data_IF_046206556182
#
_entry.id   IF_046206556182
#
_cell.length_a   1.000
_cell.length_b   1.000
_cell.length_c   1.000
_cell.angle_alpha   90.00
_cell.angle_beta   90.00
_cell.angle_gamma   90.00
#
_symmetry.space_group_name_H-M   'P 1'
#
loop_
_entity.id
_entity.type
_entity.pdbx_description
1 polymer ?
#
# COMPACT_ATOMS: atom_id res chain seq x y z
N UNK A 1 56.58 -53.76 4.49
CA UNK A 1 55.57 -53.00 4.98
C UNK A 1 55.50 -51.55 4.71
N UNK A 2 54.02 -51.71 4.31
CA UNK A 2 54.17 -50.20 3.29
C UNK A 2 54.32 -49.07 3.96
N UNK A 3 55.43 -48.34 3.20
CA UNK A 3 55.00 -47.11 3.14
C UNK A 3 54.63 -45.94 2.39
N UNK A 4 54.49 -46.75 1.20
CA UNK A 4 52.90 -46.24 0.32
C UNK A 4 51.50 -46.02 0.65
N UNK A 5 51.26 -46.44 1.57
CA UNK A 5 50.24 -45.97 2.48
C UNK A 5 50.10 -45.26 3.12
N UNK A 6 50.70 -45.17 3.86
CA UNK A 6 50.86 -43.82 4.89
C UNK A 6 50.89 -42.07 4.02
N UNK A 7 51.99 -42.49 2.93
CA UNK A 7 51.87 -40.90 2.09
C UNK A 7 50.74 -40.60 2.12
N UNK A 8 49.81 -41.25 1.05
CA UNK A 8 48.24 -40.82 0.62
C UNK A 8 47.56 -41.09 1.85
N UNK A 9 47.40 -41.40 2.74
CA UNK A 9 46.86 -41.05 4.45
C UNK A 9 46.92 -39.46 4.35
N UNK A 10 48.02 -39.58 4.41
CA UNK A 10 48.91 -37.96 4.57
C UNK A 10 48.05 -36.66 3.58
N UNK A 11 48.24 -37.16 2.32
CA UNK A 11 48.04 -36.25 1.67
C UNK A 11 46.14 -36.20 1.31
N UNK A 12 46.06 -37.34 1.81
CA UNK A 12 44.06 -36.90 2.10
C UNK A 12 43.62 -36.18 3.32
N UNK A 13 44.27 -36.40 3.87
CA UNK A 13 44.18 -35.74 5.65
C UNK A 13 44.42 -34.28 5.43
N UNK A 14 45.79 -34.06 4.54
CA UNK A 14 45.77 -32.05 3.80
C UNK A 14 44.72 -31.93 3.03
N UNK A 15 44.25 -32.39 2.30
CA UNK A 15 43.41 -32.03 1.11
C UNK A 15 41.95 -32.02 2.34
N UNK A 16 41.45 -32.48 2.86
CA UNK A 16 40.73 -32.49 3.71
C UNK A 16 40.70 -31.53 4.75
N UNK A 17 41.50 -30.99 5.12
CA UNK A 17 41.34 -30.28 5.79
C UNK A 17 41.97 -28.89 5.60
N UNK A 18 42.33 -28.15 3.89
CA UNK A 18 42.36 -27.31 3.25
C UNK A 18 40.68 -27.39 2.32
N UNK A 19 40.02 -27.97 2.38
CA UNK A 19 38.44 -27.68 1.98
C UNK A 19 38.07 -27.19 2.99
N UNK A 20 38.03 -27.93 4.62
CA UNK A 20 37.40 -27.54 5.83
C UNK A 20 37.90 -26.05 5.73
N UNK A 21 39.39 -25.68 5.66
CA UNK A 21 39.30 -24.24 5.64
C UNK A 21 38.46 -23.14 4.60
N UNK A 22 38.27 -23.87 3.84
CA UNK A 22 37.84 -23.18 2.62
C UNK A 22 36.06 -22.95 2.85
N UNK A 23 35.35 -23.54 3.41
CA UNK A 23 34.48 -24.05 3.91
C UNK A 23 34.49 -23.12 4.71
N UNK A 24 34.98 -22.84 5.50
CA UNK A 24 34.85 -22.10 7.01
C UNK A 24 34.95 -20.87 6.84
N UNK A 25 35.38 -20.52 5.44
CA UNK A 25 35.82 -18.92 5.30
C UNK A 25 34.69 -18.23 4.18
N UNK A 26 33.89 -19.34 3.46
CA UNK A 26 32.44 -19.43 2.59
C UNK A 26 31.54 -19.02 3.83
N UNK A 27 31.64 -19.66 4.72
CA UNK A 27 30.57 -19.64 6.24
C UNK A 27 30.71 -18.47 6.96
N UNK A 28 32.16 -17.72 6.46
CA UNK A 28 31.91 -16.60 7.49
C UNK A 28 31.88 -15.57 6.40
N UNK A 29 32.34 -15.47 5.19
CA UNK A 29 31.79 -14.92 4.34
C UNK A 29 29.71 -13.91 4.05
N UNK A 30 29.18 -15.44 4.32
CA UNK A 30 27.92 -15.16 4.40
C UNK A 30 27.17 -14.74 5.64
N UNK A 31 27.92 -14.92 6.27
CA UNK A 31 27.85 -14.35 8.09
C UNK A 31 28.29 -12.99 8.11
N UNK A 32 28.49 -12.07 7.10
CA UNK A 32 28.71 -10.98 6.92
C UNK A 32 27.54 -10.23 5.85
N UNK A 33 27.10 -10.96 5.19
CA UNK A 33 25.65 -10.31 4.56
C UNK A 33 24.61 -10.07 5.38
N UNK A 34 24.53 -10.09 6.54
CA UNK A 34 23.65 -9.49 7.16
C UNK A 34 23.22 -8.10 7.51
N UNK A 35 23.41 -7.08 6.39
CA UNK A 35 22.97 -5.76 6.71
C UNK A 35 21.64 -6.16 6.79
N UNK A 36 20.80 -5.15 7.99
CA UNK A 36 19.57 -5.32 8.22
C UNK A 36 18.61 -5.07 6.97
N UNK A 37 18.29 -5.91 6.57
CA UNK A 37 17.12 -6.14 5.40
C UNK A 37 16.24 -4.83 5.82
N UNK A 38 16.71 -3.82 5.29
CA UNK A 38 15.77 -2.77 5.39
C UNK A 38 14.91 -2.33 4.14
N UNK A 39 13.17 -4.10 4.96
CA UNK A 39 12.39 -4.03 3.82
C UNK A 39 12.02 -2.66 3.15
N UNK A 40 12.05 -2.80 2.17
CA UNK A 40 11.37 -1.81 1.19
C UNK A 40 10.17 -0.94 1.60
N UNK A 41 9.31 -1.88 1.93
CA UNK A 41 8.10 -1.47 2.45
C UNK A 41 8.01 -1.09 3.78
N UNK A 42 8.73 -1.35 4.63
CA UNK A 42 9.24 -0.60 6.32
C UNK A 42 9.87 0.84 5.53
N UNK A 43 10.91 1.05 4.60
CA UNK A 43 10.64 2.37 4.35
C UNK A 43 9.46 3.04 3.84
N UNK A 44 9.23 2.78 2.71
CA UNK A 44 8.13 3.04 2.31
C UNK A 44 7.33 3.81 3.55
N UNK A 45 7.19 2.85 4.65
CA UNK A 45 5.89 3.14 5.45
C UNK A 45 6.57 4.32 6.61
N UNK A 46 7.81 4.18 6.98
CA UNK A 46 8.36 4.83 7.54
C UNK A 46 8.57 6.89 7.17
N UNK A 47 8.61 6.26 5.75
CA UNK A 47 8.53 7.95 4.67
C UNK A 47 7.53 7.97 4.61
N UNK A 48 5.90 7.56 4.86
CA UNK A 48 4.38 7.76 4.91
C UNK A 48 4.36 8.38 6.35
N UNK A 49 4.52 7.75 7.08
CA UNK A 49 4.31 8.17 8.79
C UNK A 49 5.05 9.77 8.81
N UNK A 50 6.25 9.95 8.05
CA UNK A 50 6.74 11.51 8.26
C UNK A 50 6.33 12.24 7.33
N UNK A 51 5.42 11.88 6.33
CA UNK A 51 4.62 12.85 5.68
C UNK A 51 3.53 12.96 6.24
N UNK A 52 2.63 12.00 7.32
CA UNK A 52 1.74 12.69 7.67
C UNK A 52 1.67 13.47 8.79
N UNK A 53 2.64 13.49 9.54
CA UNK A 53 2.87 14.12 10.93
C UNK A 53 3.55 15.76 9.98
N UNK A 54 4.32 15.50 8.60
CA UNK A 54 4.07 17.20 7.92
C UNK A 54 2.90 18.05 7.14
N UNK A 55 1.93 16.67 6.91
CA UNK A 55 1.06 17.32 6.15
C UNK A 55 0.08 17.58 7.78
N UNK A 56 0.25 17.28 8.73
CA UNK A 56 -0.38 18.43 10.04
C UNK A 56 -1.97 17.32 10.26
N UNK A 57 -2.36 15.92 9.43
CA UNK A 57 -3.45 15.60 8.94
C UNK A 57 -3.70 14.35 10.00
N UNK A 58 -4.47 14.66 10.77
CA UNK A 58 -4.99 13.53 11.96
C UNK A 58 -5.21 12.13 10.63
N UNK A 59 -6.35 12.31 9.66
CA UNK A 59 -6.52 11.03 9.23
C UNK A 59 -5.13 10.19 8.70
N UNK A 60 -4.65 11.10 7.90
CA UNK A 60 -3.12 10.33 6.98
C UNK A 60 -2.39 9.84 8.26
N UNK A 61 -1.95 10.94 9.35
CA UNK A 61 -1.06 10.28 10.17
C UNK A 61 -1.52 9.00 11.24
N UNK A 62 -2.78 9.15 11.87
CA UNK A 62 -3.68 7.38 12.15
C UNK A 62 -3.47 6.23 11.33
N UNK A 63 -3.56 6.45 10.25
CA UNK A 63 -3.30 5.57 9.33
C UNK A 63 -2.48 5.23 8.96
N UNK A 64 -1.55 6.06 9.11
CA UNK A 64 0.37 5.59 8.61
C UNK A 64 0.24 5.21 9.87
N UNK A 65 -0.06 5.21 11.21
CA UNK A 65 0.52 5.15 12.19
C UNK A 65 0.35 3.59 12.79
N UNK A 66 -1.21 3.20 12.00
CA UNK A 66 -1.81 1.62 12.68
C UNK A 66 -1.40 0.97 11.44
N UNK A 67 -1.32 1.13 10.19
CA UNK A 67 -0.36 0.67 9.05
C UNK A 67 0.87 0.43 9.86
N UNK A 68 1.45 0.99 10.15
CA UNK A 68 3.45 0.46 10.87
C UNK A 68 3.18 -0.10 12.46
N UNK A 69 2.27 0.44 13.46
CA UNK A 69 1.80 -0.77 14.32
C UNK A 69 1.85 -2.35 13.71
N UNK A 70 0.92 -2.61 12.99
CA UNK A 70 0.58 -4.05 11.99
C UNK A 70 2.08 -4.53 11.29
N UNK A 71 2.65 -3.69 10.77
CA UNK A 71 4.02 -4.08 10.21
C UNK A 71 4.91 -4.53 11.19
N UNK A 72 5.17 -3.88 12.28
CA UNK A 72 5.92 -4.03 13.47
C UNK A 72 5.59 -5.37 14.07
N UNK A 73 4.05 -5.64 14.14
CA UNK A 73 3.71 -7.11 15.09
C UNK A 73 4.10 -7.83 14.11
N UNK A 74 4.33 -8.04 12.89
CA UNK A 74 4.98 -9.06 11.76
C UNK A 74 3.62 -9.66 11.51
N UNK A 75 2.57 -9.48 11.81
CA UNK A 75 0.93 -10.00 11.04
C UNK A 75 1.12 -10.08 9.53
N UNK A 76 1.68 -10.93 9.01
CA UNK A 76 1.80 -10.48 7.16
C UNK A 76 0.51 -11.39 6.37
N UNK A 77 -0.35 -12.15 6.83
CA UNK A 77 -1.51 -12.53 6.79
C UNK A 77 -2.22 -10.99 6.77
N UNK A 78 -2.07 -10.20 7.71
CA UNK A 78 -3.29 -9.17 7.63
C UNK A 78 -3.49 -8.36 6.22
N UNK A 79 -2.26 -8.25 5.78
CA UNK A 79 -1.83 -7.60 4.29
C UNK A 79 -3.18 -7.53 3.34
N UNK A 80 -2.92 -9.28 3.05
CA UNK A 80 -3.99 -9.51 1.93
C UNK A 80 -5.38 -9.13 1.98
N UNK A 81 -5.40 -9.48 3.34
CA UNK A 81 -7.24 -9.38 3.98
C UNK A 81 -7.45 -8.18 3.97
N UNK A 82 -7.05 -6.82 4.26
CA UNK A 82 -6.70 -5.90 4.46
C UNK A 82 -6.91 -5.25 2.82
N UNK A 83 -5.92 -5.88 1.80
CA UNK A 83 -6.07 -5.18 0.60
C UNK A 83 -7.26 -5.76 -0.07
N UNK A 84 -7.48 -6.98 0.23
CA UNK A 84 -8.85 -7.33 -0.69
C UNK A 84 -10.13 -6.61 -0.30
N UNK A 85 -10.31 -6.59 1.65
CA UNK A 85 -11.77 -6.24 1.68
C UNK A 85 -11.68 -4.77 2.36
N UNK A 86 -10.31 -4.27 2.53
CA UNK A 86 -10.46 -3.08 3.45
C UNK A 86 -11.00 -1.81 2.54
N UNK A 87 -10.96 -1.91 1.03
CA UNK A 87 -11.39 -0.92 0.45
C UNK A 87 -12.91 -1.10 0.20
N UNK A 88 -13.32 -2.52 0.22
CA UNK A 88 -15.02 -2.62 -0.01
C UNK A 88 -16.07 -2.63 1.11
N UNK A 89 -14.87 -2.74 2.36
CA UNK A 89 -15.48 -1.99 3.95
C UNK A 89 -14.93 -0.54 3.91
N UNK A 90 -14.38 0.03 3.40
CA UNK A 90 -14.07 1.51 3.52
C UNK A 90 -15.70 2.54 2.86
N UNK A 91 -15.35 2.08 1.51
CA UNK A 91 -16.88 2.40 0.77
C UNK A 91 -18.02 1.92 1.60
N UNK A 92 -18.32 0.98 1.87
CA UNK A 92 -19.51 0.67 2.80
C UNK A 92 -19.72 1.64 3.67
N UNK A 93 -18.43 1.97 5.09
CA UNK A 93 -18.64 2.99 5.84
C UNK A 93 -18.74 3.82 5.34
N UNK A 94 -18.08 4.42 4.23
CA UNK A 94 -18.23 5.49 3.61
C UNK A 94 -19.68 5.94 3.06
N UNK A 95 -20.35 5.14 2.48
CA UNK A 95 -21.80 5.21 1.80
C UNK A 95 -22.67 5.60 3.56
N UNK A 96 -22.22 4.60 4.24
CA UNK A 96 -23.46 4.61 5.34
C UNK A 96 -23.40 6.13 5.94
N UNK A 97 -22.07 6.85 6.06
CA UNK A 97 -21.74 8.35 6.69
C UNK A 97 -22.62 9.57 5.67
N UNK A 98 -22.89 8.37 4.20
CA UNK A 98 -23.24 10.02 3.30
C UNK A 98 -25.07 9.61 3.28
N UNK A 99 -25.52 8.44 3.90
CA UNK A 99 -26.68 8.17 4.26
C UNK A 99 -26.94 8.71 5.31
N UNK A 100 -26.67 8.94 6.24
CA UNK A 100 -26.75 9.21 7.66
C UNK A 100 -27.74 10.51 7.86
N UNK A 101 -26.93 11.47 7.04
CA UNK A 101 -28.04 12.65 7.10
C UNK A 101 -29.74 12.62 6.52
N UNK A 102 -29.44 11.87 5.66
CA UNK A 102 -31.36 11.38 5.05
C UNK A 102 -31.84 10.85 5.99
N UNK A 103 -31.26 9.47 6.64
CA UNK A 103 -31.62 8.98 7.45
C UNK A 103 -32.08 9.45 9.09
N UNK A 104 -31.19 10.65 9.80
CA UNK A 104 -31.73 11.11 10.96
C UNK A 104 -32.59 12.43 10.67
N UNK A 105 -33.24 12.02 9.50
CA UNK A 105 -35.07 13.40 8.89
C UNK A 105 -34.03 15.02 9.16
N UNK A 106 -32.88 15.09 9.22
CA UNK A 106 -32.65 16.42 9.35
C UNK A 106 -32.51 17.39 8.37
N UNK A 107 -32.81 16.74 6.81
CA UNK A 107 -32.85 16.47 5.27
C UNK A 107 -34.22 16.53 5.14
N UNK A 108 -35.31 17.86 5.02
CA UNK A 108 -36.84 17.47 4.81
C UNK A 108 -36.75 17.16 3.38
N UNK A 109 -38.11 16.85 3.17
CA UNK A 109 -38.69 16.44 1.56
C UNK A 109 -38.89 17.49 0.89
N UNK A 110 -39.30 18.97 1.83
CA UNK A 110 -39.34 19.55 0.94
C UNK A 110 -38.02 20.74 0.02
N UNK A 111 -36.93 20.28 0.94
CA UNK A 111 -35.98 21.13 0.35
C UNK A 111 -35.24 20.10 -0.60
N UNK A 112 -35.07 19.11 -0.72
CA UNK A 112 -35.22 17.94 -1.95
C UNK A 112 -35.45 18.27 -2.73
N UNK A 113 -36.87 18.01 -3.10
CA UNK A 113 -37.78 19.10 -4.22
C UNK A 113 -37.09 20.26 -4.96
N UNK A 114 -36.89 20.96 -3.56
CA UNK A 114 -36.76 22.55 -4.10
C UNK A 114 -35.15 22.71 -4.87
N UNK A 115 -34.32 22.16 -4.34
CA UNK A 115 -33.03 21.37 -4.74
C UNK A 115 -33.07 20.45 -6.20
N UNK A 116 -33.51 20.12 -6.44
CA UNK A 116 -33.48 19.24 -7.51
C UNK A 116 -34.53 20.11 -8.93
N UNK A 117 -35.03 21.32 -8.61
CA UNK A 117 -35.09 22.26 -9.55
C UNK A 117 -34.20 23.38 -9.78
N UNK A 118 -33.19 23.17 -8.85
CA UNK A 118 -31.48 24.43 -8.93
C UNK A 118 -31.12 23.82 -9.92
N UNK A 119 -30.58 24.34 -10.94
CA UNK A 119 -29.31 24.57 -11.75
C UNK A 119 -27.98 23.64 -11.32
N UNK A 120 -27.57 23.66 -10.12
CA UNK A 120 -26.43 23.75 -9.23
C UNK A 120 -26.64 22.61 -8.57
N UNK A 121 -28.05 21.56 -8.43
CA UNK A 121 -28.28 20.12 -8.30
C UNK A 121 -28.35 19.29 -9.52
N UNK A 122 -28.67 19.72 -10.58
CA UNK A 122 -28.58 18.59 -11.82
C UNK A 122 -27.17 18.79 -12.62
N UNK A 123 -26.86 20.00 -12.27
CA UNK A 123 -24.97 19.65 -12.40
C UNK A 123 -24.10 18.70 -11.50
N UNK A 124 -24.92 18.62 -10.18
CA UNK A 124 -24.40 17.81 -9.49
C UNK A 124 -24.56 16.13 -9.54
N UNK A 125 -25.67 16.21 -9.95
CA UNK A 125 -26.10 14.91 -10.20
C UNK A 125 -25.51 13.89 -11.29
N UNK A 126 -25.07 15.23 -12.63
CA UNK A 126 -24.48 14.91 -13.63
C UNK A 126 -22.61 14.25 -12.88
N UNK A 127 -21.87 15.37 -12.57
CA UNK A 127 -20.92 15.52 -11.89
C UNK A 127 -21.03 13.62 -11.31
N UNK A 128 -21.69 13.49 -10.46
CA UNK A 128 -22.09 12.52 -9.42
C UNK A 128 -21.98 11.22 -10.19
N UNK A 129 -22.92 10.95 -11.17
CA UNK A 129 -22.94 9.83 -12.01
C UNK A 129 -21.84 9.34 -13.22
N UNK A 130 -21.06 10.80 -13.27
CA UNK A 130 -19.55 10.54 -13.82
C UNK A 130 -18.71 9.85 -13.37
N UNK A 131 -18.58 10.67 -11.72
CA UNK A 131 -17.60 10.06 -11.05
C UNK A 131 -17.63 8.80 -10.58
N UNK A 132 -18.94 8.14 -9.58
CA UNK A 132 -19.50 6.39 -10.23
C UNK A 132 -18.83 6.13 -11.43
N UNK A 133 -19.13 6.77 -12.25
CA UNK A 133 -18.57 5.40 -13.71
C UNK A 133 -16.94 5.60 -13.76
N UNK A 134 -16.38 6.32 -13.40
CA UNK A 134 -14.30 6.66 -13.05
C UNK A 134 -14.18 5.58 -12.00
N UNK A 135 -15.32 5.86 -10.76
CA UNK A 135 -14.71 4.93 -9.51
C UNK A 135 -14.71 3.38 -9.84
N UNK A 136 -15.73 2.74 -10.58
CA UNK A 136 -15.56 1.10 -11.37
C UNK A 136 -14.97 1.10 -12.09
N UNK A 137 -14.45 1.73 -12.98
CA UNK A 137 -13.32 1.79 -13.68
C UNK A 137 -11.72 1.82 -13.16
N UNK A 138 -11.85 2.53 -12.34
CA UNK A 138 -10.50 2.64 -11.50
C UNK A 138 -10.07 1.92 -10.46
N UNK A 139 -11.39 0.71 -9.96
CA UNK A 139 -11.67 0.00 -9.48
C UNK A 139 -10.93 -1.57 -10.08
N UNK A 140 -11.25 -1.70 -11.06
CA UNK A 140 -10.53 -2.27 -12.48
C UNK A 140 -9.17 -2.42 -12.40
N UNK A 141 -9.04 -0.69 -12.52
CA UNK A 141 -7.62 -0.81 -13.19
C UNK A 141 -6.67 -0.79 -11.81
N UNK A 142 -7.06 -0.97 -10.44
CA UNK A 142 -5.75 -0.99 -9.36
C UNK A 142 -6.12 -2.60 -9.29
N UNK A 143 -6.92 -3.28 -9.67
CA UNK A 143 -6.47 -4.64 -9.17
C UNK A 143 -6.12 -5.28 -10.87
N UNK A 144 -5.96 -4.77 -11.88
CA UNK A 144 -5.33 -5.05 -13.01
C UNK A 144 -3.66 -4.50 -13.09
N UNK A 145 -3.29 -3.29 -12.96
CA UNK A 145 -2.15 -2.74 -12.84
C UNK A 145 -1.60 -2.27 -11.34
N UNK A 146 -1.16 -2.66 -10.58
CA UNK A 146 -0.72 -2.39 -9.41
C UNK A 146 0.25 -1.82 -9.73
N UNK A 147 1.16 -1.49 -10.26
CA UNK A 147 2.27 -0.80 -10.46
C UNK A 147 2.54 0.49 -10.89
N UNK A 148 0.96 0.97 -11.49
CA UNK A 148 0.41 1.77 -11.82
C UNK A 148 -0.06 2.71 -10.31
N UNK A 149 -1.40 1.54 -9.46
CA UNK A 149 -1.45 1.98 -8.51
C UNK A 149 -0.31 2.72 -7.74
N UNK A 150 0.86 2.01 -7.15
CA UNK A 150 1.82 2.66 -6.49
C UNK A 150 2.36 4.10 -6.79
N UNK A 151 2.48 3.97 -7.99
CA UNK A 151 3.11 5.59 -8.88
C UNK A 151 1.06 6.83 -8.24
N UNK A 152 0.07 6.32 -8.14
CA UNK A 152 -1.20 7.07 -7.88
C UNK A 152 -1.20 7.33 -6.45
N UNK A 153 -0.79 6.13 -5.74
CA UNK A 153 -0.69 6.45 -4.28
C UNK A 153 0.82 7.70 -3.69
N UNK A 154 1.79 7.66 -4.09
CA UNK A 154 3.15 8.29 -4.31
C UNK A 154 2.33 10.10 -4.44
N UNK A 155 1.75 9.81 -5.73
CA UNK A 155 1.39 11.46 -6.57
C UNK A 155 0.20 12.01 -5.34
N UNK A 156 -1.01 10.89 -5.22
CA UNK A 156 -2.09 11.26 -4.31
C UNK A 156 -1.45 12.08 -3.22
N UNK A 157 -0.61 11.25 -2.30
CA UNK A 157 0.12 11.79 -1.15
C UNK A 157 0.70 13.08 -1.12
N UNK A 158 1.61 13.09 -2.11
CA UNK A 158 2.57 14.06 -2.64
C UNK A 158 1.47 15.72 -2.48
N UNK A 159 0.57 15.49 -3.34
CA UNK A 159 -0.75 16.71 -3.50
C UNK A 159 -1.41 16.89 -2.21
N UNK A 160 -1.50 15.79 -1.46
CA UNK A 160 -2.62 16.09 -0.02
C UNK A 160 -1.11 16.97 1.03
N UNK A 161 -0.04 16.11 0.93
CA UNK A 161 1.00 17.13 1.73
C UNK A 161 1.27 18.71 1.61
N UNK A 162 1.21 18.73 -0.27
CA UNK A 162 1.27 20.15 -0.74
C UNK A 162 -0.42 21.05 -0.25
N UNK A 163 -1.21 20.63 -0.43
CA UNK A 163 -2.96 21.20 -0.75
C UNK A 163 -3.35 21.25 0.32
N UNK A 164 -2.99 20.31 1.61
CA UNK A 164 -3.40 20.33 2.94
C UNK A 164 -4.95 19.53 2.64
N UNK A 165 -5.10 18.94 1.48
CA UNK A 165 -6.16 17.97 0.92
C UNK A 165 -6.76 17.10 2.49
N UNK A 166 -7.55 16.06 1.93
CA UNK A 166 -7.87 15.11 2.60
C UNK A 166 -7.69 13.82 1.24
N UNK A 167 -7.26 12.71 1.94
CA UNK A 167 -6.32 11.48 1.21
C UNK A 167 -7.93 10.89 0.86
N UNK A 168 -8.52 11.37 -0.51
CA UNK A 168 -10.13 10.53 -1.06
C UNK A 168 -9.34 8.89 -1.43
N UNK A 169 -8.10 8.31 -1.67
CA UNK A 169 -7.67 7.59 -1.89
C UNK A 169 -7.12 7.60 -3.71
N UNK A 170 -6.86 6.23 -3.75
CA UNK A 170 -6.32 6.34 -5.32
C UNK A 170 -7.36 5.77 -6.37
N UNK A 171 -8.59 5.50 -5.63
CA UNK A 171 -9.59 5.08 -6.54
C UNK A 171 -10.06 6.34 -7.77
N UNK A 172 -10.48 7.39 -7.11
CA UNK A 172 -10.73 8.70 -8.57
C UNK A 172 -10.03 8.89 -8.82
N UNK A 173 -8.32 8.68 -8.51
CA UNK A 173 -7.54 9.16 -9.68
C UNK A 173 -7.09 8.22 -10.52
N UNK A 174 -7.51 6.63 -10.13
CA UNK A 174 -7.47 5.49 -11.06
C UNK A 174 -8.56 5.65 -12.35
N UNK A 175 -9.45 6.18 -11.96
CA UNK A 175 -10.84 6.29 -12.95
C UNK A 175 -10.47 7.33 -13.54
N UNK A 176 -10.28 8.44 -13.31
CA UNK A 176 -9.45 9.72 -13.99
C UNK A 176 -8.04 8.92 -15.03
N UNK A 177 -7.18 8.33 -14.51
CA UNK A 177 -6.48 8.15 -15.17
C UNK A 177 -6.91 6.50 -16.24
N UNK A 178 -7.71 5.99 -15.77
CA UNK A 178 -8.58 4.90 -16.33
C UNK A 178 -8.95 5.27 -17.43
N UNK A 179 -9.09 6.87 -17.99
CA UNK A 179 -9.83 7.27 -19.27
C UNK A 179 -8.52 8.02 -19.82
N UNK A 180 -7.65 8.11 -19.44
CA UNK A 180 -6.37 8.72 -20.25
C UNK A 180 -5.71 7.95 -21.33
N UNK A 181 -6.01 6.52 -20.11
CA UNK A 181 -4.64 5.29 -20.88
C UNK A 181 -5.96 4.79 -21.35
N UNK A 182 -7.00 4.85 -21.63
CA UNK A 182 -8.22 3.81 -22.40
C UNK A 182 -7.70 3.91 -23.80
N UNK A 183 -6.96 2.70 -24.32
CA UNK A 183 -6.46 2.31 -25.78
C UNK A 183 -6.77 1.48 -25.75
#
# INVERSE_FOLDING_TARGET
MDQTAQSKTLIIARCNRALQITNDRLLRERGIQQMPQIDTPSVLLLFFALLGILSKNNSITIAAVFLLLLRVTNVHQAFPWIEKHGLTLGIIILTIGILAPLASGTISMKSIYESFLHWKSLAAIVVGVMVAYLGGRGFHLMSSQPTIVTGLIIGTIIGVAFFKGVPVGPLIAAGLLSLLISK
#
